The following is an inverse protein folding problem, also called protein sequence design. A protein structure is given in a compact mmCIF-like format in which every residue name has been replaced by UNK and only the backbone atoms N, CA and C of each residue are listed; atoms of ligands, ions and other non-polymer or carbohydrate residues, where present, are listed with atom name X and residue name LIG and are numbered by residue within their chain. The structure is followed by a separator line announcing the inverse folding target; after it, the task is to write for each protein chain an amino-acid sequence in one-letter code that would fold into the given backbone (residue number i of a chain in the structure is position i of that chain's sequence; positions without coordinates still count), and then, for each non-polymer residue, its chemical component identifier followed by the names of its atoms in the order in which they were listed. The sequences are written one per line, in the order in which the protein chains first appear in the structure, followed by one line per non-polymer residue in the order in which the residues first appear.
data_IF_068519566464
#
_entry.id   IF_068519566464
#
_cell.length_a   1.000
_cell.length_b   1.000
_cell.length_c   1.000
_cell.angle_alpha   90.00
_cell.angle_beta   90.00
_cell.angle_gamma   90.00
#
_symmetry.space_group_name_H-M   'P 1'
#
loop_
_entity.id
_entity.type
_entity.pdbx_description
1 polymer ?
#
# COMPACT_ATOMS: atom_id res chain seq x y z
N UNK A 1 37.47 97.42 -1.29
CA UNK A 1 37.24 96.52 -0.60
C UNK A 1 36.86 96.79 1.27
N UNK A 2 36.07 96.06 1.62
CA UNK A 2 36.08 96.40 3.28
C UNK A 2 37.37 95.21 4.35
N UNK A 3 38.66 95.84 3.87
CA UNK A 3 39.55 94.65 4.77
C UNK A 3 38.84 94.68 6.61
N UNK A 4 38.72 93.56 7.03
CA UNK A 4 38.96 92.98 8.28
C UNK A 4 40.30 93.69 9.19
N UNK A 5 39.59 94.44 9.83
CA UNK A 5 40.27 95.23 10.73
C UNK A 5 41.21 94.63 11.73
N UNK A 6 40.37 93.54 12.09
CA UNK A 6 41.07 92.54 13.07
C UNK A 6 40.95 91.14 13.28
N UNK A 7 41.56 90.20 12.16
CA UNK A 7 41.83 88.61 12.37
C UNK A 7 41.97 87.94 12.84
N UNK A 8 42.56 88.09 13.98
CA UNK A 8 42.81 87.11 15.05
C UNK A 8 41.81 86.83 16.18
N UNK A 9 41.04 88.59 16.67
CA UNK A 9 40.13 88.44 17.20
C UNK A 9 38.59 87.74 16.49
N UNK A 10 38.53 87.59 15.53
CA UNK A 10 37.68 87.03 14.63
C UNK A 10 38.09 85.22 14.61
N UNK A 11 39.49 85.21 14.22
CA UNK A 11 39.48 83.46 14.51
C UNK A 11 39.58 83.32 15.77
N UNK A 12 39.45 83.58 17.26
CA UNK A 12 39.59 83.72 18.19
C UNK A 12 38.18 83.23 18.86
N UNK A 13 37.18 84.12 18.14
CA UNK A 13 36.08 84.18 18.46
C UNK A 13 35.10 82.42 17.70
N UNK A 14 35.98 82.39 16.32
CA UNK A 14 35.04 81.46 16.04
C UNK A 14 35.19 79.98 16.32
N UNK A 15 37.10 79.79 16.90
CA UNK A 15 37.24 78.84 17.03
C UNK A 15 36.85 78.08 18.69
N UNK A 16 36.25 79.42 19.63
CA UNK A 16 35.62 79.17 20.84
C UNK A 16 34.32 78.49 20.71
N UNK A 17 33.62 79.43 19.52
CA UNK A 17 32.30 78.52 19.30
C UNK A 17 32.46 76.91 18.36
N UNK A 18 33.14 76.71 17.68
CA UNK A 18 33.61 75.48 17.51
C UNK A 18 34.10 74.59 18.34
N UNK A 19 34.90 75.03 19.34
CA UNK A 19 35.33 73.98 20.37
C UNK A 19 33.77 73.50 21.39
N UNK A 20 33.12 74.77 21.80
CA UNK A 20 31.87 74.14 22.65
C UNK A 20 30.83 73.33 21.64
N UNK A 21 31.23 73.31 19.99
CA UNK A 21 30.06 72.21 19.11
C UNK A 21 30.99 70.71 18.97
N UNK A 22 32.31 70.58 19.31
CA UNK A 22 32.81 69.40 19.08
C UNK A 22 34.42 69.89 19.05
N UNK A 23 35.12 69.26 20.36
CA UNK A 23 36.30 69.52 20.90
C UNK A 23 37.18 68.85 20.08
N UNK A 24 36.71 67.44 19.01
CA UNK A 24 37.56 66.83 18.44
C UNK A 24 37.96 67.76 17.36
N UNK A 25 37.00 68.59 16.63
CA UNK A 25 37.36 69.65 15.66
C UNK A 25 38.16 70.64 15.91
N UNK A 26 38.08 71.07 17.19
CA UNK A 26 39.02 71.90 17.41
C UNK A 26 40.63 71.59 17.65
N UNK A 27 40.85 70.50 17.77
CA UNK A 27 42.67 70.16 17.41
C UNK A 27 43.02 69.86 16.42
N UNK A 28 42.10 70.31 15.24
CA UNK A 28 42.39 70.92 13.93
C UNK A 28 41.74 72.21 13.63
N UNK A 29 42.34 72.61 14.92
CA UNK A 29 41.62 74.68 14.61
C UNK A 29 42.51 75.69 13.58
N UNK A 30 44.06 74.75 13.11
CA UNK A 30 44.62 75.23 12.21
C UNK A 30 44.31 75.26 10.47
N UNK A 31 43.76 74.35 10.30
CA UNK A 31 42.92 74.04 8.80
C UNK A 31 41.89 74.77 8.52
N UNK A 32 40.79 75.40 9.25
CA UNK A 32 39.20 75.54 9.77
C UNK A 32 39.12 77.13 9.30
N UNK A 33 39.56 77.88 9.92
CA UNK A 33 40.02 79.57 9.75
C UNK A 33 40.61 79.59 8.85
N UNK A 34 40.39 80.48 7.24
CA UNK A 34 41.58 80.92 6.53
C UNK A 34 41.22 82.40 5.99
N UNK A 35 41.78 83.14 6.30
CA UNK A 35 41.43 84.91 5.83
C UNK A 35 42.04 84.67 4.26
N UNK A 36 41.10 85.14 2.76
CA UNK A 36 41.42 85.09 2.13
C UNK A 36 41.11 86.42 1.29
N UNK A 37 41.93 87.07 0.40
CA UNK A 37 41.92 88.27 -0.76
C UNK A 37 40.76 87.96 -1.60
N UNK A 38 39.31 87.65 -1.88
CA UNK A 38 38.70 86.92 -3.15
C UNK A 38 39.36 88.27 -4.14
N UNK A 39 39.64 89.69 -3.92
CA UNK A 39 39.71 90.52 -4.95
C UNK A 39 40.76 90.37 -5.57
N UNK A 40 42.16 89.85 -4.92
CA UNK A 40 43.48 89.96 -5.44
C UNK A 40 43.15 89.07 -6.76
N UNK A 41 42.67 87.89 -6.65
CA UNK A 41 43.05 86.52 -7.05
C UNK A 41 42.39 86.39 -9.35
N UNK A 42 41.51 87.06 -9.04
CA UNK A 42 40.04 87.23 -10.17
C UNK A 42 41.35 87.80 -11.44
N UNK A 43 42.23 88.47 -11.45
CA UNK A 43 43.37 89.53 -12.54
C UNK A 43 44.45 88.14 -13.05
N UNK A 44 44.62 87.81 -11.55
CA UNK A 44 46.40 86.57 -11.82
C UNK A 44 46.30 85.41 -12.50
N UNK A 45 45.11 84.81 -11.94
CA UNK A 45 44.26 83.57 -13.10
C UNK A 45 44.28 83.88 -14.28
N UNK A 46 43.15 84.87 -14.94
CA UNK A 46 43.05 85.20 -15.93
C UNK A 46 44.80 85.33 -16.94
N UNK A 47 45.63 86.02 -16.25
CA UNK A 47 46.94 85.93 -16.52
C UNK A 47 48.19 84.75 -16.93
N UNK A 48 47.19 83.61 -16.30
CA UNK A 48 47.83 82.33 -16.16
C UNK A 48 49.05 82.14 -15.01
N UNK A 49 49.26 83.32 -13.76
CA UNK A 49 50.00 83.11 -12.66
C UNK A 49 49.33 82.41 -12.03
N UNK A 50 50.47 82.02 -10.65
CA UNK A 50 50.08 81.00 -9.58
C UNK A 50 49.42 81.62 -8.36
N UNK A 51 48.52 80.60 -8.34
CA UNK A 51 47.41 81.29 -7.11
C UNK A 51 48.50 81.44 -6.00
N UNK A 52 48.00 82.85 -4.85
CA UNK A 52 48.28 83.22 -3.47
C UNK A 52 48.33 82.12 -2.72
N UNK A 53 49.43 81.71 -2.61
CA UNK A 53 49.46 80.88 -0.94
C UNK A 53 48.94 80.78 -0.13
N UNK A 54 47.76 81.78 0.09
CA UNK A 54 46.82 81.86 1.27
C UNK A 54 45.51 80.78 0.31
N UNK A 55 45.22 80.70 -0.68
CA UNK A 55 44.52 80.49 -1.49
C UNK A 55 44.94 78.78 -1.94
N UNK A 56 46.24 78.36 -2.09
CA UNK A 56 46.81 77.03 -2.19
C UNK A 56 46.76 76.62 -1.02
N UNK A 57 46.82 76.99 0.45
CA UNK A 57 46.90 76.24 1.87
C UNK A 57 44.96 76.23 2.10
N UNK A 58 44.59 77.00 1.71
CA UNK A 58 42.85 76.71 1.87
C UNK A 58 42.29 75.56 0.84
N UNK A 59 43.08 74.98 -0.51
CA UNK A 59 42.45 73.99 -0.81
C UNK A 59 43.46 72.87 -0.66
N UNK A 60 44.33 72.92 0.03
CA UNK A 60 45.29 72.10 0.12
C UNK A 60 44.25 71.39 1.66
N UNK A 61 43.44 72.02 2.74
CA UNK A 61 43.12 72.21 3.63
C UNK A 61 41.39 71.29 3.37
N UNK A 62 40.89 72.17 1.73
CA UNK A 62 39.33 71.99 1.76
C UNK A 62 40.00 70.08 0.77
N UNK A 63 40.89 69.70 0.43
CA UNK A 63 41.24 68.74 -0.77
C UNK A 63 41.10 67.74 0.59
N UNK A 64 42.36 67.91 1.76
CA UNK A 64 42.46 66.98 2.65
C UNK A 64 40.85 66.64 3.50
N UNK A 65 40.50 67.80 3.99
CA UNK A 65 38.88 67.33 4.77
C UNK A 65 38.00 66.37 3.37
N UNK A 66 38.05 67.46 2.47
CA UNK A 66 36.87 66.32 1.31
C UNK A 66 37.30 64.97 1.10
N UNK A 67 38.19 64.69 0.84
CA UNK A 67 38.52 63.60 -0.02
C UNK A 67 39.09 62.00 1.75
N UNK A 68 39.59 62.85 2.50
CA UNK A 68 39.79 62.29 3.58
C UNK A 68 38.98 62.20 4.51
N UNK A 69 39.01 63.09 5.27
CA UNK A 69 38.38 63.08 6.77
C UNK A 69 36.54 62.72 6.50
N UNK A 70 36.18 63.21 5.67
CA UNK A 70 34.65 63.27 5.02
C UNK A 70 34.24 62.33 4.81
N UNK A 71 35.65 61.43 3.29
CA UNK A 71 34.97 60.16 3.19
C UNK A 71 35.20 59.21 4.09
N UNK A 72 36.30 59.07 4.94
CA UNK A 72 36.51 57.92 6.10
C UNK A 72 35.36 58.46 7.06
N UNK A 73 34.62 59.73 7.58
CA UNK A 73 33.18 59.38 8.46
C UNK A 73 32.07 58.93 7.76
N UNK A 74 32.04 59.18 6.68
CA UNK A 74 30.99 58.62 5.91
C UNK A 74 30.76 56.67 5.68
N UNK A 75 32.26 56.57 4.89
CA UNK A 75 32.64 55.14 4.53
C UNK A 75 33.05 54.07 5.49
N UNK A 76 33.47 54.56 7.06
CA UNK A 76 33.55 53.76 8.35
C UNK A 76 32.32 53.34 8.79
N UNK A 77 31.42 53.59 8.55
CA UNK A 77 29.87 53.20 9.36
C UNK A 77 29.39 52.07 8.89
N UNK A 78 29.42 52.39 6.84
CA UNK A 78 29.65 51.55 5.94
C UNK A 78 30.24 50.49 5.79
N UNK A 79 31.38 50.22 5.99
CA UNK A 79 32.25 49.16 6.37
C UNK A 79 32.02 48.38 7.10
N UNK A 80 32.36 48.77 8.33
CA UNK A 80 31.55 48.00 10.34
C UNK A 80 30.53 47.66 9.86
N UNK A 81 29.67 48.23 9.32
CA UNK A 81 27.96 47.26 9.15
C UNK A 81 28.48 46.38 8.34
N UNK A 82 28.76 46.38 7.19
CA UNK A 82 29.06 45.61 6.09
C UNK A 82 30.12 44.12 6.72
N UNK A 83 30.88 44.51 7.38
CA UNK A 83 31.97 43.61 8.48
C UNK A 83 31.54 42.84 9.60
N UNK A 84 30.02 43.35 10.42
CA UNK A 84 29.37 42.65 10.83
C UNK A 84 28.41 41.90 10.29
N UNK A 85 27.64 42.27 9.49
CA UNK A 85 26.86 41.22 8.60
C UNK A 85 26.97 40.18 8.45
N UNK A 86 27.90 40.52 7.80
CA UNK A 86 29.05 39.46 6.81
C UNK A 86 29.42 38.51 7.62
N UNK A 87 30.50 39.01 8.73
CA UNK A 87 30.72 37.87 10.40
C UNK A 87 29.39 37.29 10.75
N UNK A 88 28.26 37.63 10.42
CA UNK A 88 26.45 36.98 11.08
C UNK A 88 26.29 36.15 10.08
N UNK A 89 26.22 36.67 8.81
CA UNK A 89 25.98 35.83 7.47
C UNK A 89 26.77 34.48 7.56
N UNK A 90 28.30 34.65 7.96
CA UNK A 90 29.11 33.29 7.79
C UNK A 90 28.82 32.26 9.12
N UNK A 91 28.54 33.10 10.58
CA UNK A 91 28.38 32.00 11.32
C UNK A 91 26.74 31.44 11.18
N UNK A 92 25.74 32.17 10.82
CA UNK A 92 24.63 31.78 10.48
C UNK A 92 24.39 30.27 9.36
N UNK A 93 25.47 30.70 8.03
CA UNK A 93 25.54 29.64 7.50
C UNK A 93 26.26 28.51 7.80
N UNK A 94 26.96 28.59 8.40
CA UNK A 94 28.20 27.68 9.04
C UNK A 94 27.66 26.58 10.23
N UNK A 95 26.67 27.28 11.04
CA UNK A 95 25.63 26.88 11.91
C UNK A 95 24.51 25.75 11.10
N UNK A 96 23.74 26.23 10.30
CA UNK A 96 23.15 26.05 9.35
C UNK A 96 23.33 24.44 8.45
N UNK A 97 24.95 24.74 8.13
CA UNK A 97 25.11 23.50 7.32
C UNK A 97 25.47 22.30 8.14
N UNK A 98 26.24 22.68 9.40
CA UNK A 98 26.70 21.73 9.99
C UNK A 98 24.88 21.01 10.83
N UNK A 99 23.60 21.63 11.55
CA UNK A 99 22.65 21.28 11.68
C UNK A 99 21.66 20.14 10.28
N UNK A 100 22.05 20.98 8.66
CA UNK A 100 21.69 20.18 8.02
C UNK A 100 22.51 19.19 7.45
N UNK A 101 23.67 18.54 7.69
CA UNK A 101 24.79 17.53 7.73
C UNK A 101 24.43 16.78 8.63
N UNK A 102 23.76 17.05 9.83
CA UNK A 102 23.23 16.37 11.16
C UNK A 102 21.94 15.58 10.90
N UNK A 103 21.28 16.59 10.67
CA UNK A 103 19.98 15.87 10.02
C UNK A 103 19.86 14.47 8.79
N UNK A 104 20.78 15.29 8.01
CA UNK A 104 21.20 14.29 7.03
C UNK A 104 21.70 13.08 7.09
N UNK A 105 22.69 12.74 8.24
CA UNK A 105 22.91 11.84 9.17
C UNK A 105 22.08 10.88 9.29
N UNK A 106 21.36 11.35 9.82
CA UNK A 106 19.87 10.56 11.01
C UNK A 106 18.95 10.13 9.73
N UNK A 107 18.61 10.82 8.59
CA UNK A 107 18.23 10.21 7.58
C UNK A 107 18.51 9.17 7.19
N UNK A 108 20.06 9.15 6.69
CA UNK A 108 20.90 7.84 6.12
C UNK A 108 20.66 7.04 6.89
N UNK A 109 21.09 7.29 8.10
CA UNK A 109 21.30 5.90 9.35
C UNK A 109 19.81 4.82 9.67
N UNK A 110 18.56 6.08 9.60
CA UNK A 110 17.51 5.46 9.61
C UNK A 110 17.03 4.60 7.93
N UNK A 111 17.36 5.51 7.58
CA UNK A 111 16.95 4.39 5.66
C UNK A 111 17.78 3.21 5.59
N UNK A 112 19.64 3.07 6.81
CA UNK A 112 20.36 1.91 6.43
C UNK A 112 19.41 0.68 7.65
N UNK A 113 18.49 1.55 8.69
CA UNK A 113 17.79 0.67 9.71
C UNK A 113 16.65 0.46 8.73
N UNK A 114 15.95 1.33 8.48
CA UNK A 114 14.81 0.20 7.61
C UNK A 114 15.09 -0.62 6.29
N UNK A 115 15.91 -0.19 5.13
CA UNK A 115 16.22 -1.03 4.31
C UNK A 115 15.81 -2.98 4.74
N UNK A 116 16.42 -3.27 5.50
CA UNK A 116 16.58 -4.67 5.69
C UNK A 116 15.15 -5.23 5.89
N UNK A 117 14.54 -4.33 7.05
CA UNK A 117 13.19 -4.77 7.43
C UNK A 117 12.18 -4.66 6.01
N UNK A 118 12.25 -3.68 5.06
CA UNK A 118 11.36 -3.50 3.77
C UNK A 118 11.88 -5.12 2.94
N UNK A 119 13.25 -5.59 3.05
CA UNK A 119 13.38 -6.40 2.27
C UNK A 119 12.96 -8.15 2.78
N UNK A 120 12.81 -8.00 4.10
CA UNK A 120 12.44 -9.22 5.13
C UNK A 120 11.10 -9.25 4.65
N UNK A 121 10.20 -7.99 4.34
CA UNK A 121 8.53 -7.77 4.32
C UNK A 121 8.38 -8.37 2.95
N UNK A 122 9.43 -8.04 2.37
CA UNK A 122 9.22 -8.94 0.48
C UNK A 122 9.19 -10.28 0.42
N UNK A 123 10.14 -10.74 0.89
CA UNK A 123 10.61 -11.74 1.22
C UNK A 123 9.22 -12.73 1.78
N UNK A 124 9.45 -12.07 3.22
CA UNK A 124 7.95 -12.69 3.51
C UNK A 124 6.58 -12.52 3.04
N UNK A 125 6.17 -11.73 1.89
CA UNK A 125 4.91 -11.55 0.90
C UNK A 125 5.15 -13.28 0.37
N UNK A 126 6.43 -13.32 -0.46
CA UNK A 126 6.61 -14.10 -1.64
C UNK A 126 6.42 -15.27 -0.83
N UNK A 127 6.93 -15.78 0.20
CA UNK A 127 7.15 -17.13 1.02
C UNK A 127 5.32 -17.35 1.78
N UNK A 128 4.90 -16.52 2.06
CA UNK A 128 3.22 -16.60 2.27
C UNK A 128 2.90 -16.75 1.52
N UNK A 129 2.71 -15.77 0.20
CA UNK A 129 1.42 -16.17 -1.16
C UNK A 129 1.90 -17.80 -1.44
N UNK A 130 2.92 -18.25 -1.92
CA UNK A 130 3.09 -19.51 -2.25
C UNK A 130 2.53 -20.39 -1.09
N UNK A 131 2.69 -20.52 -0.03
CA UNK A 131 2.11 -21.36 1.15
C UNK A 131 0.85 -21.00 1.08
N UNK A 132 0.24 -19.92 1.30
CA UNK A 132 -1.13 -19.64 0.60
C UNK A 132 -1.80 -20.52 -0.56
N UNK A 133 -1.41 -20.76 -1.58
CA UNK A 133 -1.47 -21.81 -2.92
C UNK A 133 -1.02 -22.72 -3.02
N UNK A 134 -0.20 -23.54 -2.11
CA UNK A 134 -0.37 -24.77 -1.50
C UNK A 134 -0.91 -25.23 -1.14
N UNK A 135 -0.98 -24.65 0.01
CA UNK A 135 -2.51 -24.68 0.84
C UNK A 135 -3.98 -25.29 0.42
N UNK A 136 -4.09 -24.13 -0.45
CA UNK A 136 -5.15 -23.75 -1.08
C UNK A 136 -5.98 -25.28 -1.70
N UNK A 137 -4.65 -25.63 -2.91
CA UNK A 137 -4.64 -26.49 -3.80
C UNK A 137 -4.73 -27.62 -3.08
N UNK A 138 -4.09 -28.15 -1.73
CA UNK A 138 -4.05 -29.26 -1.14
C UNK A 138 -5.56 -29.71 -0.83
N UNK A 139 -5.97 -28.61 -0.41
CA UNK A 139 -7.32 -28.30 0.39
C UNK A 139 -8.50 -28.68 -0.84
N UNK A 140 -8.13 -27.98 -2.13
CA UNK A 140 -9.22 -28.29 -3.18
C UNK A 140 -9.05 -29.95 -3.61
N UNK A 141 -7.80 -30.64 -3.54
CA UNK A 141 -7.48 -31.79 -3.64
C UNK A 141 -8.30 -33.06 -3.25
N UNK A 142 -8.18 -32.48 -2.01
CA UNK A 142 -8.53 -33.09 -0.62
C UNK A 142 -9.81 -32.92 -0.89
N UNK A 143 -10.57 -32.13 -1.46
CA UNK A 143 -12.42 -31.51 -0.94
C UNK A 143 -12.89 -32.64 -2.20
N UNK A 144 -12.01 -32.54 -3.75
CA UNK A 144 -12.27 -33.42 -4.67
C UNK A 144 -12.33 -35.32 -4.41
N UNK A 145 -10.97 -35.32 -3.91
CA UNK A 145 -11.04 -36.62 -3.59
C UNK A 145 -12.20 -37.15 -2.80
N UNK A 146 -11.93 -36.97 -1.24
CA UNK A 146 -12.89 -37.15 -0.29
C UNK A 146 -14.83 -37.42 -1.14
N UNK A 147 -15.11 -35.74 -1.51
CA UNK A 147 -16.33 -36.07 -2.58
C UNK A 147 -16.46 -37.41 -3.50
N UNK A 148 -15.71 -37.56 -4.18
CA UNK A 148 -15.64 -38.52 -5.17
C UNK A 148 -15.50 -40.05 -4.31
N UNK A 149 -14.93 -40.22 -3.60
CA UNK A 149 -15.17 -41.29 -2.60
C UNK A 149 -15.96 -41.79 -2.06
N UNK A 150 -17.04 -40.45 -1.55
CA UNK A 150 -17.81 -40.72 -0.75
C UNK A 150 -19.27 -41.00 -1.15
N UNK A 151 -19.72 -39.89 -2.40
CA UNK A 151 -20.75 -40.38 -3.77
C UNK A 151 -20.24 -41.52 -4.02
N UNK A 152 -19.14 -42.08 -4.54
CA UNK A 152 -18.87 -43.21 -5.03
C UNK A 152 -19.16 -44.41 -3.94
N UNK A 153 -18.88 -44.65 -2.70
CA UNK A 153 -19.60 -45.40 -1.93
C UNK A 153 -21.02 -45.41 -1.24
N UNK A 154 -21.66 -44.18 -1.62
CA UNK A 154 -23.09 -44.10 -1.18
C UNK A 154 -23.67 -44.33 -2.09
N UNK A 155 -23.55 -44.44 -3.56
CA UNK A 155 -24.12 -46.00 -4.93
C UNK A 155 -23.83 -47.27 -4.21
N UNK A 156 -22.88 -47.77 -3.61
CA UNK A 156 -23.12 -48.88 -2.71
C UNK A 156 -24.18 -49.13 -1.77
N UNK A 157 -23.46 -48.10 -0.82
CA UNK A 157 -24.33 -48.36 0.39
C UNK A 157 -26.29 -48.19 0.17
N UNK A 158 -26.72 -47.48 -1.19
CA UNK A 158 -27.87 -47.11 -1.15
C UNK A 158 -28.81 -48.49 -1.85
N UNK A 159 -27.79 -48.75 -2.51
CA UNK A 159 -28.21 -50.58 -3.08
C UNK A 159 -28.34 -51.59 -1.74
N UNK A 160 -27.48 -51.18 -0.70
CA UNK A 160 -28.09 -52.20 0.76
C UNK A 160 -29.27 -51.93 1.32
N UNK A 161 -29.12 -50.50 1.79
CA UNK A 161 -30.43 -50.06 2.33
C UNK A 161 -31.37 -49.92 1.87
N UNK A 162 -31.94 -49.83 0.52
CA UNK A 162 -32.99 -49.63 -0.13
C UNK A 162 -33.78 -50.72 -0.21
N UNK A 163 -33.66 -52.25 0.11
CA UNK A 163 -33.97 -53.45 0.46
C UNK A 163 -34.99 -53.69 1.61
N UNK A 164 -34.08 -52.75 2.28
CA UNK A 164 -34.51 -52.88 4.32
C UNK A 164 -35.96 -51.47 4.62
N UNK A 165 -35.49 -50.48 3.89
CA UNK A 165 -36.12 -49.27 3.90
C UNK A 165 -38.02 -49.34 3.45
N UNK A 166 -37.88 -50.01 1.86
CA UNK A 166 -39.51 -49.92 1.54
C UNK A 166 -39.95 -51.43 1.90
N UNK A 167 -41.13 -51.07 2.60
CA UNK A 167 -42.03 -51.64 2.84
C UNK A 167 -43.33 -52.46 1.13
N UNK A 168 -43.05 -53.92 0.90
CA UNK A 168 -43.84 -54.69 -0.23
C UNK A 168 -45.50 -54.13 0.44
N UNK A 169 -46.21 -53.84 -0.20
CA UNK A 169 -47.71 -53.86 -0.16
C UNK A 169 -48.23 -54.88 -1.09
N UNK A 170 -47.75 -55.92 -1.69
CA UNK A 170 -47.97 -56.69 -3.01
C UNK A 170 -48.40 -56.24 -4.37
N UNK A 171 -48.49 -57.12 -4.74
CA UNK A 171 -48.57 -56.97 -6.26
C UNK A 171 -49.41 -56.13 -7.51
N UNK A 172 -50.14 -55.45 -6.74
CA UNK A 172 -51.32 -54.20 -6.93
C UNK A 172 -50.63 -52.92 -6.77
N UNK A 173 -49.35 -53.01 -5.84
CA UNK A 173 -49.05 -51.87 -5.39
C UNK A 173 -47.71 -51.35 -6.07
N UNK A 174 -46.86 -52.15 -7.14
CA UNK A 174 -45.87 -52.44 -7.77
C UNK A 174 -45.30 -51.10 -8.18
N UNK A 175 -46.11 -50.53 -8.65
CA UNK A 175 -45.78 -49.06 -9.33
C UNK A 175 -45.73 -47.93 -8.47
N UNK A 176 -46.44 -48.06 -7.71
CA UNK A 176 -46.31 -47.03 -6.08
C UNK A 176 -44.75 -47.64 -5.40
N UNK A 177 -44.55 -48.79 -5.46
CA UNK A 177 -42.84 -49.17 -4.53
C UNK A 177 -42.22 -49.05 -5.49
N UNK A 178 -41.99 -48.73 -7.00
CA UNK A 178 -41.24 -48.79 -7.92
C UNK A 178 -40.98 -46.99 -7.58
N UNK A 179 -42.08 -45.99 -7.37
CA UNK A 179 -41.59 -44.95 -7.63
C UNK A 179 -41.43 -44.52 -6.35
N UNK A 180 -41.76 -45.07 -4.88
CA UNK A 180 -40.96 -44.79 -3.62
C UNK A 180 -39.84 -45.06 -3.42
N UNK A 181 -39.56 -46.06 -4.11
CA UNK A 181 -37.82 -46.62 -4.58
C UNK A 181 -37.18 -45.34 -4.90
N UNK A 182 -37.48 -45.34 -6.00
CA UNK A 182 -36.82 -44.21 -6.69
C UNK A 182 -36.73 -42.87 -6.44
N UNK A 183 -37.85 -42.06 -5.45
CA UNK A 183 -37.74 -40.76 -4.10
C UNK A 183 -36.94 -41.24 -3.42
N UNK A 184 -37.17 -42.29 -2.74
CA UNK A 184 -36.47 -42.59 -1.54
C UNK A 184 -34.76 -42.79 -2.18
N UNK A 185 -34.29 -43.36 -3.19
CA UNK A 185 -32.68 -43.42 -3.91
C UNK A 185 -32.32 -42.23 -3.99
N UNK A 186 -32.85 -41.47 -4.27
CA UNK A 186 -32.42 -39.97 -4.83
C UNK A 186 -32.71 -39.07 -3.74
N UNK A 187 -33.55 -39.40 -2.49
CA UNK A 187 -33.34 -38.19 -1.55
C UNK A 187 -31.87 -39.21 -1.19
N UNK A 188 -31.97 -39.82 -0.71
CA UNK A 188 -30.62 -40.43 0.21
C UNK A 188 -29.46 -39.91 -0.53
N UNK A 189 -29.52 -40.13 -2.05
CA UNK A 189 -28.04 -39.65 -2.44
C UNK A 189 -28.47 -38.31 -2.89
N UNK A 190 -29.03 -37.21 -2.47
CA UNK A 190 -29.03 -35.52 -2.19
C UNK A 190 -28.88 -35.35 -0.75
N UNK A 191 -29.21 -35.99 0.25
CA UNK A 191 -28.30 -36.20 1.74
C UNK A 191 -26.96 -36.40 2.07
N UNK A 192 -26.79 -37.44 1.14
CA UNK A 192 -25.52 -38.14 1.22
C UNK A 192 -24.35 -36.76 0.57
N UNK A 193 -24.90 -35.89 -0.86
CA UNK A 193 -24.57 -34.93 -1.07
C UNK A 193 -24.31 -33.88 0.27
N UNK A 194 -25.42 -33.70 0.48
CA UNK A 194 -25.59 -32.16 1.68
C UNK A 194 -24.47 -32.77 2.72
N UNK A 195 -24.30 -33.79 2.96
CA UNK A 195 -23.19 -34.32 3.99
C UNK A 195 -21.70 -34.04 3.68
N UNK A 196 -21.21 -34.38 2.27
CA UNK A 196 -20.98 -33.76 1.39
C UNK A 196 -20.33 -32.46 1.76
N UNK A 197 -21.28 -31.62 1.37
CA UNK A 197 -21.35 -29.98 1.44
C UNK A 197 -20.67 -29.49 2.43
N UNK A 198 -20.99 -30.12 3.89
CA UNK A 198 -20.78 -30.09 5.41
C UNK A 198 -19.65 -30.06 5.63
N UNK A 199 -18.96 -31.11 5.65
CA UNK A 199 -18.13 -31.60 5.59
C UNK A 199 -16.74 -30.63 4.52
N UNK A 200 -17.14 -30.23 3.43
CA UNK A 200 -16.67 -29.35 2.45
C UNK A 200 -16.76 -27.75 3.51
N UNK A 201 -17.34 -27.30 3.89
CA UNK A 201 -17.41 -26.35 4.45
C UNK A 201 -16.92 -26.21 5.93
N UNK A 202 -16.52 -27.41 7.11
CA UNK A 202 -15.34 -27.75 7.53
C UNK A 202 -14.35 -27.46 7.58
N UNK A 203 -13.80 -28.44 6.37
CA UNK A 203 -12.14 -28.28 5.93
C UNK A 203 -11.74 -26.68 5.33
N UNK A 204 -12.91 -26.13 4.88
CA UNK A 204 -12.81 -24.84 4.34
C UNK A 204 -12.49 -23.90 5.33
N UNK A 205 -13.21 -23.84 6.53
CA UNK A 205 -13.10 -22.99 7.51
C UNK A 205 -11.64 -23.12 7.95
N UNK A 206 -11.74 -24.76 8.41
CA UNK A 206 -10.05 -25.33 9.07
C UNK A 206 -8.82 -24.43 7.89
N UNK A 207 -9.09 -24.40 7.07
CA UNK A 207 -8.00 -24.11 5.54
C UNK A 207 -8.78 -22.28 6.07
N UNK A 208 -9.18 -21.81 5.71
CA UNK A 208 -9.20 -20.19 5.94
C UNK A 208 -8.64 -19.76 7.33
N UNK A 209 -8.96 -20.58 8.27
CA UNK A 209 -7.78 -20.44 9.74
C UNK A 209 -6.77 -20.47 9.63
N UNK A 210 -5.66 -21.51 8.97
CA UNK A 210 -4.90 -21.97 8.76
C UNK A 210 -3.93 -20.90 7.70
N UNK A 211 -4.71 -20.54 6.49
CA UNK A 211 -4.29 -19.12 5.99
C UNK A 211 -4.10 -17.59 6.65
N UNK A 212 -4.93 -17.29 7.61
CA UNK A 212 -4.85 -16.21 8.33
C UNK A 212 -3.88 -16.45 9.77
N UNK A 213 -3.78 -17.60 10.30
CA UNK A 213 -2.87 -17.83 10.69
C UNK A 213 -1.05 -17.52 10.61
N UNK A 214 -1.21 -18.51 9.06
CA UNK A 214 0.38 -18.08 8.45
C UNK A 214 0.94 -16.43 7.89
N UNK A 215 -0.25 -16.20 7.36
CA UNK A 215 -0.25 -14.54 7.18
C UNK A 215 0.02 -13.41 8.39
N UNK A 216 -0.50 -13.81 9.50
CA UNK A 216 -0.69 -12.88 10.31
C UNK A 216 -0.52 -12.66 11.62
N UNK A 217 -0.17 -14.42 12.06
CA UNK A 217 -0.16 -14.76 13.52
C UNK A 217 -1.17 -14.85 14.29
N UNK A 218 -2.37 -14.36 13.48
CA UNK A 218 -3.64 -14.25 14.42
C UNK A 218 -5.02 -15.22 13.01
N UNK A 219 -6.02 -15.36 14.17
CA UNK A 219 -7.10 -16.06 13.59
C UNK A 219 -8.13 -15.18 12.95
N UNK A 220 -8.55 -16.09 12.25
CA UNK A 220 -9.73 -15.08 10.96
C UNK A 220 -10.86 -14.54 11.48
N UNK A 221 -10.64 -13.17 11.36
CA UNK A 221 -12.07 -11.99 11.00
C UNK A 221 -13.07 -13.13 10.66
N UNK A 222 -14.15 -12.35 11.79
CA UNK A 222 -15.61 -12.79 11.87
C UNK A 222 -16.14 -12.96 10.57
N UNK A 223 -15.84 -11.55 9.23
CA UNK A 223 -15.93 -11.85 8.10
C UNK A 223 -15.53 -12.68 7.72
N UNK A 224 -14.59 -13.53 7.11
CA UNK A 224 -14.24 -14.71 6.51
C UNK A 224 -14.70 -15.91 7.50
N UNK A 225 -15.16 -15.87 8.50
CA UNK A 225 -15.97 -17.16 9.10
C UNK A 225 -17.59 -17.17 8.17
N UNK A 226 -18.17 -15.41 8.24
CA UNK A 226 -19.30 -15.70 8.06
C UNK A 226 -19.76 -15.78 6.11
N UNK A 227 -18.41 -15.87 5.37
CA UNK A 227 -18.28 -16.19 4.24
C UNK A 227 -18.35 -17.84 3.72
N UNK A 228 -17.62 -18.18 4.86
CA UNK A 228 -17.27 -19.98 4.87
C UNK A 228 -18.92 -20.36 5.53
N UNK A 229 -19.73 -19.47 6.38
CA UNK A 229 -21.02 -20.12 6.37
C UNK A 229 -21.82 -19.86 5.60
N UNK A 230 -22.27 -18.74 5.00
CA UNK A 230 -22.98 -18.70 3.70
C UNK A 230 -22.57 -19.00 2.47
N UNK A 231 -21.73 -20.65 2.19
CA UNK A 231 -21.13 -21.20 1.27
C UNK A 231 -21.91 -22.28 0.86
N UNK A 232 -22.29 -22.58 -0.30
CA UNK A 232 -24.01 -23.44 -0.41
C UNK A 232 -25.41 -23.03 -0.19
N UNK A 233 -25.15 -21.92 0.11
CA UNK A 233 -26.77 -21.20 1.19
C UNK A 233 -27.66 -21.00 -0.63
N UNK A 234 -26.84 -20.13 -1.87
CA UNK A 234 -27.12 -20.13 -3.07
C UNK A 234 -27.49 -21.06 -3.79
N UNK A 235 -28.90 -20.77 -4.30
CA UNK A 235 -29.86 -22.06 -5.50
C UNK A 235 -28.73 -21.76 -6.72
N UNK A 236 -28.10 -23.25 -6.90
CA UNK A 236 -27.31 -23.30 -8.21
C UNK A 236 -28.32 -24.07 -8.58
N UNK A 237 -28.53 -23.33 -10.18
CA UNK A 237 -29.23 -24.47 -11.28
C UNK A 237 -28.37 -26.03 -11.70
N UNK A 238 -27.39 -25.94 -11.22
CA UNK A 238 -26.84 -27.30 -11.12
C UNK A 238 -26.42 -28.21 -10.44
N UNK A 239 -27.34 -27.54 -8.93
CA UNK A 239 -27.55 -28.88 -8.39
C UNK A 239 -28.46 -29.75 -8.16
N UNK A 240 -27.94 -30.76 -8.02
CA UNK A 240 -28.83 -32.31 -8.29
C UNK A 240 -30.64 -32.00 -7.12
N UNK A 241 -31.43 -31.97 -7.99
CA UNK A 241 -32.61 -31.86 -7.01
C UNK A 241 -33.02 -33.53 -7.32
N UNK A 242 -33.92 -34.00 -6.46
CA UNK A 242 -34.46 -35.44 -6.15
C UNK A 242 -35.80 -35.56 -7.36
N UNK A 243 -35.97 -34.37 -7.76
CA UNK A 243 -36.84 -33.96 -9.12
C UNK A 243 -36.10 -34.53 -10.43
N UNK A 244 -34.75 -33.95 -10.58
CA UNK A 244 -33.84 -34.00 -11.27
C UNK A 244 -33.47 -35.86 -12.30
N UNK A 245 -32.84 -35.97 -10.29
CA UNK A 245 -32.29 -37.54 -10.61
C UNK A 245 -34.02 -38.57 -10.52
N UNK A 246 -34.77 -38.11 -10.17
CA UNK A 246 -36.04 -38.79 -10.63
C UNK A 246 -36.44 -39.23 -11.71
N UNK A 247 -36.33 -37.33 -12.41
CA UNK A 247 -36.94 -37.81 -14.11
C UNK A 247 -35.84 -38.22 -15.21
N UNK A 248 -34.80 -38.46 -14.68
CA UNK A 248 -33.55 -39.09 -15.11
C UNK A 248 -33.58 -40.48 -14.79
N UNK A 249 -33.85 -41.17 -13.89
CA UNK A 249 -34.40 -42.38 -13.50
C UNK A 249 -35.66 -43.11 -13.97
N UNK A 250 -35.76 -42.92 -15.46
CA UNK A 250 -37.21 -43.12 -15.93
C UNK A 250 -36.74 -44.21 -16.30
N UNK A 251 -37.80 -45.26 -15.51
CA UNK A 251 -38.06 -46.80 -15.65
C UNK A 251 -38.77 -46.62 -17.33
N UNK A 252 -38.90 -47.20 -17.84
CA UNK A 252 -40.06 -47.40 -18.89
C UNK A 252 -40.52 -49.16 -18.20
N UNK A 253 -41.43 -48.64 -17.84
CA UNK A 253 -42.08 -49.75 -16.90
C UNK A 253 -43.05 -50.85 -17.97
N UNK A 254 -42.77 -50.05 -19.26
CA UNK A 254 -43.25 -50.81 -20.11
C UNK A 254 -42.74 -52.41 -20.75
N UNK A 255 -41.15 -51.85 -20.76
CA UNK A 255 -40.19 -52.66 -20.37
C UNK A 255 -39.93 -53.97 -19.97
N UNK A 256 -40.40 -53.00 -18.37
CA UNK A 256 -40.00 -54.13 -17.42
C UNK A 256 -40.88 -55.31 -17.08
N UNK A 257 -42.69 -54.49 -17.21
CA UNK A 257 -43.75 -55.60 -17.38
C UNK A 257 -43.28 -56.50 -19.24
N UNK A 258 -43.15 -55.82 -20.17
CA UNK A 258 -42.80 -56.74 -20.68
C UNK A 258 -41.82 -57.21 -21.19
N UNK A 259 -40.88 -57.16 -20.49
CA UNK A 259 -39.72 -58.25 -19.96
C UNK A 259 -39.89 -59.83 -19.09
N UNK A 260 -40.86 -59.15 -17.97
CA UNK A 260 -41.36 -59.92 -17.16
C UNK A 260 -42.58 -60.90 -17.43
N UNK A 261 -43.44 -60.19 -18.50
CA UNK A 261 -44.10 -61.11 -19.14
C UNK A 261 -43.56 -61.89 -20.09
N UNK A 262 -42.73 -61.50 -21.02
CA UNK A 262 -42.24 -62.27 -22.46
C UNK A 262 -41.03 -63.11 -21.56
N UNK A 263 -40.33 -63.15 -20.19
CA UNK A 263 -39.78 -64.64 -19.68
C UNK A 263 -40.37 -65.46 -19.19
N UNK A 264 -41.78 -65.34 -19.04
CA UNK A 264 -43.37 -66.44 -18.82
C UNK A 264 -43.55 -66.35 -20.57
N UNK A 265 -43.12 -67.45 -21.03
CA UNK A 265 -43.49 -67.84 -22.31
C UNK A 265 -45.22 -67.54 -22.48
N UNK A 266 -45.20 -66.40 -23.61
CA UNK A 266 -47.03 -65.76 -23.84
C UNK A 266 -47.77 -66.96 -24.36
N UNK A 267 -47.26 -68.16 -24.98
CA UNK A 267 -48.15 -69.34 -25.83
C UNK A 267 -49.08 -70.16 -24.39
N UNK A 268 -48.73 -70.15 -23.52
CA UNK A 268 -49.49 -70.74 -22.63
C UNK A 268 -50.55 -70.08 -21.48
N UNK A 269 -50.27 -68.75 -21.53
CA UNK A 269 -51.14 -68.21 -20.79
C UNK A 269 -52.23 -68.66 -20.70
N UNK A 270 -53.31 -68.91 -21.62
CA UNK A 270 -54.69 -69.15 -21.68
C UNK A 270 -54.95 -70.36 -21.03
N UNK A 271 -53.63 -71.28 -20.61
CA UNK A 271 -53.93 -72.44 -19.70
C UNK A 271 -53.56 -72.29 -18.51
N UNK A 272 -53.22 -70.97 -17.94
CA UNK A 272 -52.63 -70.52 -16.91
C UNK A 272 -53.44 -70.03 -16.13
N UNK A 273 -54.63 -69.86 -16.83
CA UNK A 273 -55.57 -69.03 -15.99
C UNK A 273 -56.51 -70.05 -14.89
N UNK A 274 -56.30 -71.01 -15.15
CA UNK A 274 -56.74 -72.68 -14.53
C UNK A 274 -56.29 -73.01 -13.15
N UNK A 275 -54.78 -72.96 -12.93
CA UNK A 275 -54.28 -73.27 -12.01
C UNK A 275 -54.20 -72.15 -10.83
N UNK A 276 -53.85 -71.26 -11.12
CA UNK A 276 -54.13 -70.18 -10.23
C UNK A 276 -54.89 -70.53 -8.92
N UNK A 277 -56.36 -71.45 -8.79
CA UNK A 277 -57.25 -71.48 -8.01
C UNK A 277 -56.89 -72.96 -6.96
N UNK A 278 -55.25 -73.30 -7.44
CA UNK A 278 -54.71 -74.74 -6.68
C UNK A 278 -53.54 -74.01 -5.93
N UNK A 279 -52.91 -74.43 -4.73
CA UNK A 279 -52.09 -74.21 -3.74
C UNK A 279 -50.77 -74.13 -4.60
N UNK A 280 -50.36 -74.71 -5.73
CA UNK A 280 -49.04 -74.48 -6.99
C UNK A 280 -49.58 -73.21 -7.12
N UNK A 281 -50.40 -72.60 -7.58
CA UNK A 281 -50.49 -71.04 -8.42
C UNK A 281 -50.47 -70.15 -7.59
N UNK A 282 -51.08 -70.60 -6.45
CA UNK A 282 -50.57 -69.56 -5.06
C UNK A 282 -49.46 -69.62 -4.38
N UNK A 283 -48.57 -70.65 -4.62
CA UNK A 283 -47.09 -70.69 -4.56
C UNK A 283 -46.74 -69.82 -5.24
N UNK A 284 -46.89 -70.22 -6.16
CA UNK A 284 -45.95 -68.87 -7.80
C UNK A 284 -46.31 -68.18 -7.79
N UNK A 285 -47.22 -67.59 -7.65
CA UNK A 285 -47.56 -66.02 -7.13
C UNK A 285 -46.92 -65.61 -5.81
N UNK A 286 -46.66 -66.40 -5.31
CA UNK A 286 -45.97 -66.00 -3.64
C UNK A 286 -44.52 -65.74 -4.02
N UNK A 287 -44.22 -66.59 -4.97
CA UNK A 287 -42.87 -66.65 -5.40
C UNK A 287 -42.08 -65.46 -6.07
N UNK A 288 -43.30 -65.19 -7.31
CA UNK A 288 -43.42 -64.00 -7.78
C UNK A 288 -43.16 -62.90 -7.12
N UNK A 289 -44.37 -62.60 -6.21
CA UNK A 289 -43.84 -61.25 -5.54
C UNK A 289 -42.48 -60.90 -4.60
N UNK A 290 -42.27 -62.37 -4.33
CA UNK A 290 -40.58 -62.09 -3.37
C UNK A 290 -39.65 -61.76 -4.52
N UNK A 291 -39.91 -62.42 -5.17
CA UNK A 291 -38.69 -62.32 -6.63
C UNK A 291 -38.72 -60.90 -7.28
N UNK A 292 -39.73 -60.58 -7.22
CA UNK A 292 -40.16 -59.10 -8.02
C UNK A 292 -39.81 -57.73 -7.17
N UNK A 293 -40.04 -58.22 -6.08
CA UNK A 293 -39.64 -57.04 -4.70
C UNK A 293 -37.68 -57.22 -4.97
N UNK A 294 -36.92 -58.07 -4.92
CA UNK A 294 -35.74 -57.98 -5.24
C UNK A 294 -35.11 -57.44 -6.78
N UNK A 295 -35.40 -58.50 -7.42
CA UNK A 295 -35.54 -58.06 -8.80
C UNK A 295 -35.59 -56.45 -9.30
N UNK A 296 -36.45 -55.55 -8.52
CA UNK A 296 -37.17 -54.73 -9.19
C UNK A 296 -35.77 -53.28 -8.40
N UNK A 297 -35.41 -53.82 -6.94
CA UNK A 297 -34.35 -53.15 -5.98
C UNK A 297 -32.98 -53.11 -6.46
N UNK A 298 -32.78 -54.37 -7.12
CA UNK A 298 -31.15 -54.27 -7.76
C UNK A 298 -31.59 -54.23 -9.15
N UNK A 299 -32.38 -53.93 -10.14
CA UNK A 299 -32.53 -53.15 -11.47
C UNK A 299 -32.42 -52.13 -11.61
N UNK A 300 -33.28 -51.32 -10.31
CA UNK A 300 -33.25 -49.42 -10.10
C UNK A 300 -31.64 -49.35 -9.73
N UNK A 301 -31.32 -49.92 -8.67
CA UNK A 301 -29.57 -49.63 -8.27
C UNK A 301 -29.36 -49.60 -9.16
N UNK A 302 -29.08 -50.67 -10.28
CA UNK A 302 -27.98 -51.08 -11.13
C UNK A 302 -28.51 -49.93 -12.69
N UNK A 303 -29.40 -49.18 -12.87
CA UNK A 303 -29.75 -48.04 -13.23
C UNK A 303 -29.64 -46.90 -12.90
N UNK A 304 -29.67 -47.03 -11.11
CA UNK A 304 -29.05 -45.59 -11.13
C UNK A 304 -27.51 -45.80 -11.01
N UNK A 305 -26.65 -46.72 -10.55
CA UNK A 305 -25.38 -46.69 -10.71
C UNK A 305 -24.53 -46.32 -12.14
N UNK A 306 -25.65 -47.31 -13.29
CA UNK A 306 -24.86 -46.78 -14.56
C UNK A 306 -25.43 -45.25 -15.17
N UNK A 307 -26.50 -45.13 -14.10
CA UNK A 307 -26.75 -43.28 -14.68
C UNK A 307 -25.72 -42.12 -13.78
N UNK A 308 -25.15 -42.62 -12.71
CA UNK A 308 -24.63 -42.27 -11.90
C UNK A 308 -22.74 -42.25 -12.24
N UNK A 309 -22.60 -43.16 -12.92
CA UNK A 309 -21.00 -43.89 -13.48
C UNK A 309 -20.69 -43.19 -14.90
N UNK A 310 -21.87 -43.32 -15.78
CA UNK A 310 -21.94 -42.86 -17.06
C UNK A 310 -21.99 -41.49 -17.10
N UNK A 311 -23.03 -40.86 -16.25
CA UNK A 311 -23.32 -39.60 -16.17
C UNK A 311 -22.41 -38.38 -15.79
N UNK A 312 -21.22 -38.26 -15.54
CA UNK A 312 -20.33 -37.59 -15.09
C UNK A 312 -20.56 -37.44 -13.46
N UNK A 313 -22.14 -37.53 -13.12
CA UNK A 313 -22.53 -36.89 -12.04
C UNK A 313 -21.60 -36.78 -10.56
N UNK A 314 -20.82 -37.87 -10.49
CA UNK A 314 -20.14 -37.63 -9.19
C UNK A 314 -19.41 -36.58 -9.50
N UNK A 315 -18.79 -36.32 -10.64
CA UNK A 315 -17.27 -35.84 -11.21
C UNK A 315 -18.28 -34.16 -11.25
N UNK A 316 -19.20 -34.00 -11.60
CA UNK A 316 -19.99 -32.87 -12.03
C UNK A 316 -20.02 -31.96 -10.49
N UNK A 317 -20.73 -32.60 -9.23
CA UNK A 317 -20.89 -32.60 -8.07
C UNK A 317 -19.28 -32.32 -7.65
N UNK A 318 -18.57 -32.91 -7.35
CA UNK A 318 -17.37 -32.77 -6.70
C UNK A 318 -16.55 -31.56 -7.58
N UNK A 319 -16.51 -31.31 -9.09
CA UNK A 319 -15.72 -30.01 -9.13
C UNK A 319 -16.81 -28.41 -8.82
N UNK A 320 -18.01 -28.92 -8.65
CA UNK A 320 -19.14 -27.99 -8.22
C UNK A 320 -18.62 -27.51 -6.54
N UNK A 321 -18.79 -27.79 -5.79
CA UNK A 321 -18.11 -28.28 -4.30
C UNK A 321 -16.73 -27.52 -4.72
N UNK A 322 -15.74 -28.10 -5.22
CA UNK A 322 -14.48 -27.79 -5.17
C UNK A 322 -14.37 -26.40 -5.85
N UNK A 323 -15.22 -26.08 -7.23
CA UNK A 323 -15.48 -24.41 -7.15
C UNK A 323 -15.69 -23.03 -6.55
N UNK A 324 -16.59 -23.41 -5.33
CA UNK A 324 -17.55 -22.78 -5.10
C UNK A 324 -15.98 -23.06 -3.52
N UNK A 325 -15.77 -23.83 -3.03
CA UNK A 325 -14.49 -23.50 -2.00
C UNK A 325 -13.31 -22.98 -2.62
N UNK A 326 -13.02 -23.01 -3.72
CA UNK A 326 -11.56 -22.29 -4.43
C UNK A 326 -12.16 -20.72 -4.62
N UNK A 327 -13.24 -20.61 -4.99
CA UNK A 327 -14.14 -19.29 -4.81
C UNK A 327 -13.55 -18.32 -3.80
N UNK A 328 -13.97 -19.30 -2.72
CA UNK A 328 -13.78 -18.34 -1.14
C UNK A 328 -12.34 -18.28 -0.91
N UNK A 329 -11.97 -19.55 -1.52
CA UNK A 329 -9.95 -19.25 -0.90
C UNK A 329 -9.63 -18.25 -2.13
N UNK A 330 -9.46 -18.15 -2.93
CA UNK A 330 -9.52 -16.92 -3.67
C UNK A 330 -9.64 -15.53 -2.97
N UNK A 331 -10.84 -15.27 -2.82
CA UNK A 331 -11.34 -14.37 -2.15
C UNK A 331 -10.39 -13.77 -0.68
N UNK A 332 -10.01 -14.88 0.21
CA UNK A 332 -9.06 -14.84 1.25
C UNK A 332 -7.62 -14.15 1.16
N UNK A 333 -7.13 -14.86 -0.20
CA UNK A 333 -6.27 -14.92 -0.75
C UNK A 333 -5.63 -13.22 -1.52
N UNK A 334 -6.91 -13.15 -1.66
CA UNK A 334 -6.90 -11.88 -2.21
C UNK A 334 -6.71 -10.74 -1.01
N UNK A 335 -7.46 -10.66 -0.05
CA UNK A 335 -7.45 -9.88 1.09
C UNK A 335 -6.13 -9.95 1.35
N UNK A 336 -5.54 -11.49 1.93
CA UNK A 336 -4.13 -11.52 2.16
C UNK A 336 -3.48 -10.62 1.66
N UNK A 337 -2.92 -10.62 -0.03
CA UNK A 337 -2.45 -9.83 -0.91
C UNK A 337 -2.21 -8.29 -0.77
N UNK A 338 -3.75 -7.93 -0.70
CA UNK A 338 -3.89 -6.56 -0.77
C UNK A 338 -3.48 -6.30 0.70
N UNK A 339 -3.78 -6.35 1.53
CA UNK A 339 -2.86 -6.01 3.01
C UNK A 339 -1.48 -6.15 2.73
N UNK A 340 -0.57 -7.00 2.79
CA UNK A 340 0.90 -6.91 2.41
C UNK A 340 1.29 -6.24 0.74
N UNK A 341 0.42 -5.67 0.23
CA UNK A 341 0.52 -5.22 -0.89
C UNK A 341 0.24 -3.39 -0.19
N UNK A 342 -0.47 -3.19 0.62
CA UNK A 342 -0.71 -1.80 1.07
C UNK A 342 0.14 -1.69 2.80
N UNK A 343 1.00 -2.70 3.10
CA UNK A 343 2.07 -2.55 4.04
C UNK A 343 3.37 -2.01 3.06
N UNK A 344 3.58 -2.61 2.40
CA UNK A 344 4.83 -2.56 1.19
C UNK A 344 4.61 -1.37 0.98
N UNK A 345 3.61 -0.49 0.00
CA UNK A 345 2.95 0.76 -0.47
C UNK A 345 2.97 1.84 0.75
N UNK A 346 3.06 1.45 1.63
CA UNK A 346 3.34 2.39 2.86
C UNK A 346 4.29 2.29 3.33
N UNK A 347 5.43 1.45 3.24
CA UNK A 347 7.08 1.74 3.19
C UNK A 347 7.71 1.97 2.49
N UNK A 348 7.37 2.43 0.53
CA UNK A 348 7.69 2.37 -0.39
C UNK A 348 7.92 3.93 -0.33
N UNK A 349 6.44 4.70 0.17
CA UNK A 349 5.83 6.06 0.53
C UNK A 349 6.85 6.67 1.15
N UNK A 350 7.39 6.00 2.47
CA UNK A 350 7.98 6.29 3.89
C UNK A 350 9.29 6.46 3.61
N UNK A 351 10.13 5.12 1.92
CA UNK A 351 11.26 5.91 1.71
C UNK A 351 11.36 6.89 0.51
N UNK A 352 10.30 7.24 -0.12
CA UNK A 352 10.20 7.80 -1.15
C UNK A 352 10.64 9.42 -0.28
N UNK A 353 9.51 9.55 0.87
CA UNK A 353 9.82 11.12 1.65
C UNK A 353 11.14 10.99 2.42
N UNK A 354 11.60 9.75 2.97
CA UNK A 354 12.78 9.43 3.64
C UNK A 354 13.90 10.31 2.67
N UNK A 355 14.13 10.01 0.90
CA UNK A 355 15.06 9.96 0.28
C UNK A 355 15.19 11.24 -0.49
N UNK A 356 13.68 12.07 -0.80
CA UNK A 356 13.40 13.22 -0.72
C UNK A 356 13.61 14.16 0.07
N UNK A 357 13.66 13.50 1.64
CA UNK A 357 14.32 14.72 2.65
C UNK A 357 15.92 14.54 2.55
N UNK A 358 16.40 13.57 2.30
CA UNK A 358 17.60 13.25 1.82
C UNK A 358 18.47 13.87 0.99
N UNK A 359 17.74 13.85 -0.61
CA UNK A 359 18.37 14.91 -1.27
C UNK A 359 18.09 16.61 -0.92
N UNK A 360 16.77 16.96 -0.22
CA UNK A 360 16.60 18.19 0.20
C UNK A 360 18.01 18.65 1.58
N UNK A 361 18.04 17.94 2.13
CA UNK A 361 19.52 17.90 3.15
C UNK A 361 21.08 18.41 2.14
N UNK A 362 21.28 17.50 1.26
CA UNK A 362 22.29 17.04 0.40
C UNK A 362 22.26 18.67 0.02
N UNK A 363 21.09 19.26 -0.95
CA UNK A 363 21.06 20.34 -1.27
C UNK A 363 21.55 21.55 -0.25
N UNK A 364 20.62 21.60 0.93
CA UNK A 364 20.80 22.47 2.09
C UNK A 364 22.48 22.67 2.08
N UNK A 365 23.18 21.49 2.54
CA UNK A 365 24.13 21.62 2.81
C UNK A 365 25.75 22.13 1.68
N UNK A 366 25.27 22.03 0.61
CA UNK A 366 25.88 22.39 -0.63
C UNK A 366 25.47 24.38 -0.81
N UNK A 367 24.31 24.55 -0.41
CA UNK A 367 24.03 25.70 -0.48
C UNK A 367 24.44 26.50 0.44
N UNK A 368 24.22 25.84 2.04
CA UNK A 368 25.05 26.70 2.98
C UNK A 368 26.32 26.82 3.00
N UNK A 369 27.36 25.70 2.77
CA UNK A 369 28.36 26.08 2.21
C UNK A 369 28.79 27.08 1.47
N UNK A 370 27.91 26.74 -0.23
CA UNK A 370 28.05 28.05 -1.08
C UNK A 370 28.36 29.67 -0.34
N UNK A 371 27.06 29.89 0.32
CA UNK A 371 26.93 30.95 1.21
C UNK A 371 27.72 31.59 1.94
N UNK A 372 28.38 30.47 2.51
CA UNK A 372 29.91 30.65 3.89
C UNK A 372 30.40 31.39 2.64
N UNK A 373 31.01 30.31 1.76
CA UNK A 373 32.56 30.88 0.89
C UNK A 373 32.38 31.67 0.59
N UNK A 374 31.12 32.53 -0.05
CA UNK A 374 30.68 34.20 -0.83
C UNK A 374 30.77 34.94 0.15
N UNK A 375 30.62 34.95 1.47
CA UNK A 375 30.27 35.52 2.46
C UNK A 375 31.79 35.50 3.12
N UNK A 376 32.54 34.97 3.17
CA UNK A 376 33.66 34.74 3.60
C UNK A 376 34.21 35.60 2.77
N UNK A 377 34.30 35.39 1.71
CA UNK A 377 35.13 36.23 0.56
C UNK A 377 34.93 37.72 0.38
N UNK A 378 33.87 37.94 0.66
CA UNK A 378 33.04 38.85 0.53
C UNK A 378 33.87 40.27 1.82
N UNK A 379 33.80 39.47 2.83
CA UNK A 379 34.52 39.59 4.10
C UNK A 379 35.66 39.86 4.20
N UNK A 380 36.41 39.60 3.40
CA UNK A 380 37.96 39.53 3.23
C UNK A 380 37.92 40.85 2.24
N UNK A 381 37.38 41.70 1.10
CA UNK A 381 37.24 42.14 0.47
C UNK A 381 37.01 43.52 0.84
N UNK A 382 36.36 43.50 1.71
CA UNK A 382 35.45 44.54 2.37
C UNK A 382 36.36 45.30 3.43
N UNK A 383 37.53 44.10 4.41
CA UNK A 383 38.16 44.48 5.45
C UNK A 383 39.78 44.90 4.77
N UNK A 384 39.77 44.36 3.80
CA UNK A 384 41.22 44.93 2.77
C UNK A 384 40.96 46.50 2.14
N UNK A 385 39.26 47.01 1.88
CA UNK A 385 39.66 48.57 2.07
C UNK A 385 39.75 49.24 3.12
N UNK A 386 41.27 49.87 3.07
CA UNK A 386 41.77 50.58 4.18
C UNK A 386 40.80 51.92 4.29
N UNK A 387 40.52 52.11 5.40
CA UNK A 387 39.39 53.52 5.92
C UNK A 387 40.53 54.39 6.71
N UNK A 388 41.30 53.27 7.61
CA UNK A 388 42.47 53.96 8.23
C UNK A 388 43.78 54.42 7.43
N UNK A 389 43.91 55.89 7.25
CA UNK A 389 45.65 56.23 6.98
C UNK A 389 45.74 56.07 8.76
N UNK A 390 46.51 54.94 9.02
CA UNK A 390 47.47 55.25 10.08
C UNK A 390 48.12 56.76 10.52
N UNK A 391 47.55 57.61 11.33
CA UNK A 391 48.09 58.61 12.20
C UNK A 391 49.30 58.75 12.47
N UNK A 392 50.39 58.77 11.47
CA UNK A 392 52.37 58.54 11.59
C UNK A 392 51.94 60.00 12.65
N UNK A 393 51.87 59.71 14.09
CA UNK A 393 52.36 60.53 14.35
C UNK A 393 53.89 60.74 14.30
N UNK A 394 54.26 62.14 13.80
CA UNK A 394 55.19 62.42 13.68
C UNK A 394 56.01 63.12 14.78
N UNK A 395 56.76 61.95 15.31
CA UNK A 395 57.03 62.10 16.83
C UNK A 395 58.35 63.46 16.34
N UNK A 396 58.00 64.69 17.16
CA UNK A 396 58.67 65.76 17.14
C UNK A 396 59.57 65.62 18.54
#
# INVERSE_FOLDING_TARGET
GKEFRDKERCKRVILEQIKQLSAKTYEDADELVHFVAAGSCLPEIIQGGDLPADFVRLEECLRSFVLEKRCKSKLAPAKVYLENVLSDVSVLSEANRQMAAEELAKIRQEMQRTEPQFRETLIRREVVMEQVERITEETCTLIDSMTRERLGSAVDDIENLVQTLVPWNGLLHVWQYANDLRYIMADMFVDRVKGCENEAKEKTKGCVNDLYMIANDTPAPASACSEVTALFTKQDPSRITTQRLKDQLSLDFVDLLFDITNTVGMSNVRKLIVPVATAAGLGLLVYIAADMKHSLARKTARKLRASIQEGTIVHDEAMRITRECRRVFKVNGWEIQSRFQKEIEAQERRRAEQEKAAKDGEQAVVYFGKVFDKADELARWVSAVEVEVEERKIKA
#
